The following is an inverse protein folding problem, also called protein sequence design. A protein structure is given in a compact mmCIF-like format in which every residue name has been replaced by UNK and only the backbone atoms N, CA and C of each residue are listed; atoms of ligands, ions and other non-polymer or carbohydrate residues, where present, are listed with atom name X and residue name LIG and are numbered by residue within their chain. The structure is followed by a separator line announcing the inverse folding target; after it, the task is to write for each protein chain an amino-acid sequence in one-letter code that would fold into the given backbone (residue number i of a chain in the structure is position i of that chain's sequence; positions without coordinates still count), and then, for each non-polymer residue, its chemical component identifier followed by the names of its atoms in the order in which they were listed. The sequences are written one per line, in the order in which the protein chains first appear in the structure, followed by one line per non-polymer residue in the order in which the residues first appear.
data_IF_944875794941
#
_entry.id   IF_944875794941
#
_cell.length_a   1.000
_cell.length_b   1.000
_cell.length_c   1.000
_cell.angle_alpha   90.00
_cell.angle_beta   90.00
_cell.angle_gamma   90.00
#
_symmetry.space_group_name_H-M   'P 1'
#
loop_
_entity.id
_entity.type
_entity.pdbx_description
1 polymer ?
#
# COMPACT_ATOMS: atom_id res chain seq x y z
N UNK A 1 5.32 -11.74 31.19
CA UNK A 1 5.05 -10.34 31.46
C UNK A 1 5.94 -9.69 30.17
N UNK A 2 6.22 -10.16 28.94
CA UNK A 2 6.27 -9.96 27.42
C UNK A 2 5.83 -9.45 26.55
N UNK A 3 4.54 -10.12 27.05
CA UNK A 3 2.81 -10.27 25.94
C UNK A 3 3.00 -8.99 26.41
N UNK A 4 2.70 -8.39 27.38
CA UNK A 4 2.44 -6.82 27.93
C UNK A 4 2.82 -5.66 27.20
N UNK A 5 4.04 -6.08 26.92
CA UNK A 5 5.18 -4.61 26.30
C UNK A 5 4.73 -4.37 24.99
N UNK A 6 4.96 -5.07 24.31
CA UNK A 6 4.02 -5.01 22.79
C UNK A 6 3.04 -4.66 22.63
N UNK A 7 1.83 -4.45 23.39
CA UNK A 7 0.71 -4.28 24.11
C UNK A 7 0.51 -2.66 24.07
N UNK A 8 2.06 -2.53 25.42
CA UNK A 8 2.13 -0.83 25.71
C UNK A 8 2.98 -0.22 24.61
N UNK A 9 3.79 -0.57 23.97
CA UNK A 9 4.02 -0.02 22.80
C UNK A 9 3.52 0.72 21.93
N UNK A 10 1.98 -0.51 21.44
CA UNK A 10 1.39 -0.12 20.47
C UNK A 10 -0.06 0.71 21.18
N UNK A 11 -0.27 0.86 22.32
CA UNK A 11 -0.69 1.75 23.29
C UNK A 11 -0.41 3.39 22.72
N UNK A 12 0.65 3.07 23.02
CA UNK A 12 1.24 4.49 23.20
C UNK A 12 1.89 5.80 22.04
N UNK A 13 1.37 4.39 20.52
CA UNK A 13 1.88 5.27 19.46
C UNK A 13 0.57 6.22 18.94
N UNK A 14 1.29 7.78 19.41
CA UNK A 14 0.30 8.63 19.19
C UNK A 14 0.65 9.21 17.99
N UNK A 15 1.17 9.05 17.06
CA UNK A 15 0.78 9.50 15.52
C UNK A 15 -0.08 8.58 14.77
N UNK A 16 -0.47 7.77 15.23
CA UNK A 16 -1.00 6.25 14.47
C UNK A 16 -2.35 6.93 13.74
N UNK A 17 -2.44 6.45 12.69
CA UNK A 17 -3.67 6.73 11.82
C UNK A 17 -5.09 6.15 12.11
N UNK A 18 -6.06 6.20 12.22
CA UNK A 18 -7.03 5.92 12.44
C UNK A 18 -7.89 5.59 11.31
N UNK A 19 -8.75 3.85 11.45
CA UNK A 19 -8.89 3.27 10.17
C UNK A 19 -10.12 2.77 10.28
N UNK A 20 -10.87 3.06 9.22
CA UNK A 20 -11.99 2.19 8.88
C UNK A 20 -12.14 0.94 8.07
N UNK A 21 -12.87 0.53 8.37
CA UNK A 21 -13.25 -1.15 7.18
C UNK A 21 -14.65 -0.81 6.91
N UNK A 22 -15.05 -1.40 5.73
CA UNK A 22 -16.04 -1.67 5.17
C UNK A 22 -17.04 -2.72 6.53
N UNK A 23 -18.38 -2.43 6.39
CA UNK A 23 -19.60 -3.60 7.35
C UNK A 23 -19.67 -4.58 6.18
N UNK A 24 -20.75 -5.42 7.05
CA UNK A 24 -21.53 -7.01 5.93
C UNK A 24 -21.96 -5.88 4.91
N UNK A 25 -22.74 -4.73 5.37
CA UNK A 25 -23.42 -4.11 3.97
C UNK A 25 -22.75 -3.47 3.08
N UNK A 26 -21.38 -3.21 3.15
CA UNK A 26 -20.55 -2.83 2.42
C UNK A 26 -19.93 -1.48 2.56
N UNK A 27 -21.17 -0.95 3.95
CA UNK A 27 -20.49 0.85 4.38
C UNK A 27 -19.66 0.77 5.04
N UNK A 28 -18.97 2.03 4.95
CA UNK A 28 -17.71 2.19 5.84
C UNK A 28 -18.47 2.39 7.44
N UNK A 29 -17.69 1.61 8.19
CA UNK A 29 -17.67 2.05 9.96
C UNK A 29 -17.63 3.39 10.33
N UNK A 30 -16.55 4.13 9.70
CA UNK A 30 -16.20 5.38 10.32
C UNK A 30 -15.82 6.06 9.13
N UNK A 31 -16.51 7.17 8.10
CA UNK A 31 -16.38 8.08 7.14
C UNK A 31 -15.09 9.05 7.70
N UNK A 32 -15.19 9.26 9.01
CA UNK A 32 -13.88 10.40 9.50
C UNK A 32 -12.75 10.21 9.75
N UNK A 33 -12.37 8.61 9.98
CA UNK A 33 -11.15 8.05 10.33
C UNK A 33 -10.29 8.24 8.62
N UNK A 34 -8.84 8.60 9.76
CA UNK A 34 -7.44 9.11 8.42
C UNK A 34 -7.51 8.29 7.29
N UNK A 35 -8.15 6.68 7.10
CA UNK A 35 -7.99 5.64 6.50
C UNK A 35 -9.10 5.19 6.44
N UNK A 36 -9.48 4.97 5.20
CA UNK A 36 -10.38 4.08 4.29
C UNK A 36 -10.00 3.05 3.98
N UNK A 37 -10.24 1.88 4.58
CA UNK A 37 -9.37 0.36 4.18
C UNK A 37 -10.62 -0.28 3.29
N UNK A 38 -9.82 -0.62 1.97
CA UNK A 38 -11.07 -1.56 1.12
C UNK A 38 -10.27 -3.02 1.03
N UNK A 39 -10.69 -3.52 1.83
CA UNK A 39 -9.62 -5.36 1.74
C UNK A 39 -10.33 -6.24 0.50
N UNK A 40 -12.07 -5.69 -0.02
CA UNK A 40 -12.69 -6.18 -1.24
C UNK A 40 -12.60 -7.91 -0.87
N UNK A 41 -11.82 -8.41 -1.57
CA UNK A 41 -12.28 -10.06 -2.19
C UNK A 41 -10.72 -10.92 -2.17
N UNK A 42 -11.00 -12.26 -1.72
CA UNK A 42 -10.22 -12.91 -1.61
C UNK A 42 -9.07 -12.97 -3.01
N UNK A 43 -7.72 -12.65 -2.33
CA UNK A 43 -6.67 -13.57 -4.00
C UNK A 43 -7.14 -14.67 -4.35
N UNK A 44 -6.88 -14.80 -5.80
CA UNK A 44 -7.18 -16.24 -6.44
C UNK A 44 -5.96 -17.19 -6.72
N UNK A 45 -4.69 -16.27 -5.83
CA UNK A 45 -3.46 -16.78 -6.08
C UNK A 45 -2.52 -16.33 -7.14
N UNK A 46 -3.04 -15.57 -8.04
CA UNK A 46 -2.44 -15.62 -9.34
C UNK A 46 -2.20 -14.17 -10.01
N UNK A 47 -0.96 -13.69 -10.96
CA UNK A 47 -0.42 -12.38 -10.95
C UNK A 47 -1.77 -11.75 -12.02
N UNK A 48 -2.32 -12.70 -13.10
CA UNK A 48 -3.17 -12.28 -13.60
C UNK A 48 -4.65 -11.91 -13.68
N UNK A 49 -4.85 -12.39 -12.58
CA UNK A 49 -6.31 -12.35 -11.85
C UNK A 49 -6.13 -11.00 -10.77
N UNK A 50 -6.86 -10.28 -11.35
CA UNK A 50 -7.21 -9.00 -10.65
C UNK A 50 -8.71 -9.10 -10.03
N UNK A 51 -9.30 -9.54 -9.05
CA UNK A 51 -10.27 -9.58 -8.42
C UNK A 51 -10.82 -8.43 -7.67
N UNK A 52 -9.88 -7.32 -7.10
CA UNK A 52 -10.14 -6.51 -6.50
C UNK A 52 -10.16 -5.45 -7.52
N UNK A 53 -11.74 -5.01 -7.44
CA UNK A 53 -12.05 -3.68 -8.75
C UNK A 53 -11.26 -2.31 -8.60
N UNK A 54 -11.14 -2.20 -6.93
CA UNK A 54 -10.79 -0.99 -6.47
C UNK A 54 -9.25 -0.69 -5.46
N UNK A 55 -8.29 -0.02 -5.06
CA UNK A 55 -7.95 0.15 -4.26
C UNK A 55 -7.39 -0.57 -3.78
N UNK A 56 -6.57 -0.93 -2.40
CA UNK A 56 -6.43 -1.41 -0.81
C UNK A 56 -7.18 0.08 -0.14
N UNK A 57 -6.16 1.07 -0.54
CA UNK A 57 -6.63 2.32 0.61
C UNK A 57 -7.71 3.53 -0.60
N UNK A 58 -8.86 3.32 0.32
CA UNK A 58 -9.88 4.05 -0.79
C UNK A 58 -9.78 5.38 -0.78
N UNK A 59 -8.78 5.89 0.98
CA UNK A 59 -8.74 7.20 1.18
C UNK A 59 -7.83 6.97 2.38
N UNK A 60 -6.44 8.00 2.41
CA UNK A 60 -5.47 8.04 2.97
C UNK A 60 -5.65 10.05 3.39
N UNK A 61 -5.67 10.20 4.56
CA UNK A 61 -5.05 11.63 5.12
C UNK A 61 -3.71 11.99 4.65
N UNK A 62 -3.29 12.13 3.54
CA UNK A 62 -2.32 12.58 3.10
C UNK A 62 -1.52 14.09 3.46
N UNK A 63 -2.81 15.02 4.47
CA UNK A 63 -2.23 16.19 4.68
C UNK A 63 -1.76 15.99 6.35
N UNK A 64 -2.09 14.85 6.58
CA UNK A 64 -1.78 14.65 8.28
C UNK A 64 -0.82 13.67 7.96
N UNK A 65 -0.10 13.13 7.07
CA UNK A 65 0.77 12.58 6.49
C UNK A 65 1.93 13.74 6.57
N UNK A 66 1.31 14.84 6.10
CA UNK A 66 2.78 15.64 5.19
C UNK A 66 3.14 16.75 6.75
N UNK A 67 1.95 16.68 7.57
CA UNK A 67 2.02 17.59 8.70
C UNK A 67 3.00 17.09 9.75
N UNK A 68 3.22 15.96 9.72
CA UNK A 68 4.26 15.27 10.48
C UNK A 68 5.99 14.58 10.16
N UNK A 69 6.65 15.36 11.22
CA UNK A 69 8.27 15.34 10.71
C UNK A 69 8.41 13.81 10.77
N UNK A 70 7.71 13.21 11.36
CA UNK A 70 8.29 11.77 11.69
C UNK A 70 7.95 10.99 10.04
N UNK A 71 6.62 10.93 9.49
CA UNK A 71 6.55 10.47 8.59
C UNK A 71 7.19 11.06 7.32
N UNK A 72 6.83 12.70 7.28
CA UNK A 72 8.05 13.23 6.08
C UNK A 72 9.38 12.43 6.37
N UNK A 73 9.82 12.78 7.44
CA UNK A 73 11.24 11.98 7.48
C UNK A 73 11.39 10.91 7.19
N UNK A 74 10.35 9.61 7.14
CA UNK A 74 10.79 8.31 7.03
C UNK A 74 10.05 8.16 5.59
N UNK A 75 9.35 9.42 4.93
CA UNK A 75 9.65 8.96 3.21
C UNK A 75 10.65 9.60 2.48
N UNK A 76 11.45 10.34 3.33
CA UNK A 76 12.48 10.74 2.52
C UNK A 76 13.65 9.81 2.43
N UNK A 77 13.47 9.06 3.48
CA UNK A 77 14.28 7.59 3.38
C UNK A 77 13.66 6.98 2.48
N UNK A 78 12.24 6.30 2.04
CA UNK A 78 11.99 5.86 1.22
C UNK A 78 12.16 6.07 -0.63
N UNK A 79 12.23 6.98 -0.52
CA UNK A 79 12.70 8.06 -1.94
C UNK A 79 14.16 7.66 -2.05
N UNK A 80 15.30 7.95 -1.16
CA UNK A 80 16.71 7.27 -1.50
C UNK A 80 16.59 6.22 -1.77
N UNK A 81 16.08 5.07 -1.31
CA UNK A 81 16.04 3.46 -1.86
C UNK A 81 15.69 3.31 -3.21
N UNK A 82 14.31 4.23 -3.72
CA UNK A 82 13.62 3.92 -5.12
C UNK A 82 14.81 4.61 -6.30
N UNK A 83 15.57 5.48 -5.84
CA UNK A 83 16.91 5.61 -6.37
C UNK A 83 17.91 4.90 -6.87
N UNK A 84 18.21 4.27 -5.65
CA UNK A 84 19.38 3.87 -5.76
C UNK A 84 19.29 2.40 -6.04
N UNK A 85 18.08 1.62 -6.24
CA UNK A 85 17.94 -0.15 -6.36
C UNK A 85 18.89 -1.01 -6.33
N UNK A 86 19.69 -1.64 -5.76
CA UNK A 86 20.67 -2.55 -5.99
C UNK A 86 22.34 -2.23 -6.48
N UNK A 87 22.47 -0.78 -6.61
CA UNK A 87 23.78 0.02 -6.88
C UNK A 87 24.63 -0.48 -5.38
N UNK A 88 26.02 -0.57 -5.71
CA UNK A 88 26.59 -0.72 -4.38
C UNK A 88 26.52 1.02 -3.74
N UNK A 89 25.76 0.65 -2.62
CA UNK A 89 25.95 1.86 -1.99
C UNK A 89 26.92 2.21 -0.81
N UNK A 90 27.44 3.05 -1.19
CA UNK A 90 28.39 3.96 -0.17
C UNK A 90 27.27 4.63 0.24
N UNK A 91 26.59 4.97 1.65
CA UNK A 91 25.69 5.95 2.17
C UNK A 91 26.44 7.50 2.29
N UNK A 92 26.20 8.37 1.92
CA UNK A 92 26.79 9.60 1.07
C UNK A 92 26.18 10.27 2.82
N UNK A 93 27.10 11.56 3.01
CA UNK A 93 26.96 12.33 4.15
C UNK A 93 25.68 12.81 4.34
N UNK A 94 24.86 12.94 3.08
CA UNK A 94 22.88 13.87 3.26
C UNK A 94 22.62 12.58 3.98
N UNK A 95 23.17 11.68 3.09
CA UNK A 95 21.85 10.21 3.58
C UNK A 95 21.92 10.03 4.93
N UNK A 96 23.24 9.57 5.42
CA UNK A 96 23.74 9.76 6.43
C UNK A 96 23.13 10.36 7.79
N UNK A 97 22.76 12.13 7.39
CA UNK A 97 22.36 13.02 8.25
C UNK A 97 20.80 12.44 8.14
N UNK A 98 20.16 12.26 6.75
CA UNK A 98 18.91 11.65 7.15
C UNK A 98 18.32 10.53 7.43
N UNK A 99 19.06 9.94 7.48
CA UNK A 99 18.88 8.31 8.56
C UNK A 99 18.89 8.95 10.17
N UNK A 100 20.00 9.98 10.66
CA UNK A 100 20.17 9.82 12.01
C UNK A 100 19.41 11.02 12.43
N UNK A 101 18.64 12.03 11.58
CA UNK A 101 17.33 13.01 12.07
C UNK A 101 16.22 12.44 11.84
N UNK A 102 15.98 10.66 11.30
CA UNK A 102 14.96 9.86 10.94
C UNK A 102 15.22 9.08 12.70
N UNK A 103 16.07 8.86 13.57
CA UNK A 103 16.38 8.73 14.61
C UNK A 103 16.54 9.21 15.59
N UNK A 104 16.46 10.18 15.61
CA UNK A 104 16.03 11.36 16.91
C UNK A 104 14.78 11.48 17.33
N UNK A 105 14.05 11.17 15.69
CA UNK A 105 12.11 11.88 15.92
C UNK A 105 11.73 9.87 16.34
N UNK A 106 12.64 9.09 16.21
CA UNK A 106 12.37 7.74 16.41
C UNK A 106 12.30 7.51 17.74
N UNK A 107 13.66 7.70 18.14
CA UNK A 107 14.44 7.58 19.77
C UNK A 107 13.10 8.48 20.51
N UNK A 108 13.29 9.68 20.11
CA UNK A 108 12.49 10.69 20.86
C UNK A 108 10.39 10.01 21.33
N UNK A 109 10.37 8.99 20.32
CA UNK A 109 8.52 8.46 20.75
C UNK A 109 8.78 8.17 21.85
N UNK A 110 7.25 8.00 22.17
CA UNK A 110 6.69 7.53 23.28
C UNK A 110 7.13 5.55 22.54
N UNK A 111 6.39 5.04 21.88
CA UNK A 111 7.16 3.53 21.65
C UNK A 111 8.23 2.82 21.47
N UNK A 112 9.28 3.46 21.06
CA UNK A 112 10.50 3.71 21.22
C UNK A 112 10.99 3.64 22.45
N UNK A 113 11.16 4.53 23.25
CA UNK A 113 11.35 4.57 24.63
C UNK A 113 10.65 3.26 25.54
N UNK A 114 9.40 3.79 25.43
CA UNK A 114 9.08 1.79 26.45
C UNK A 114 9.75 0.86 25.73
N UNK A 115 10.07 0.08 24.45
CA UNK A 115 11.10 -0.56 23.77
C UNK A 115 12.57 -0.67 24.36
N UNK A 116 13.07 0.60 24.71
CA UNK A 116 14.29 0.86 25.15
C UNK A 116 14.70 0.56 26.61
N UNK A 117 13.20 1.14 27.45
CA UNK A 117 13.01 0.77 28.80
C UNK A 117 13.05 -0.77 29.23
N UNK A 118 12.43 -1.53 28.08
CA UNK A 118 12.48 -3.13 28.52
C UNK A 118 13.97 -3.57 28.01
N UNK A 119 14.53 -3.27 26.84
CA UNK A 119 15.77 -3.83 26.71
C UNK A 119 16.77 -3.55 27.43
N UNK A 120 17.09 -2.87 27.94
CA UNK A 120 17.72 -1.98 28.63
C UNK A 120 17.61 -3.14 30.21
N UNK A 121 16.36 -3.22 30.82
CA UNK A 121 16.15 -3.94 32.15
C UNK A 121 16.31 -5.34 31.95
N UNK A 122 15.84 -6.15 31.05
CA UNK A 122 15.63 -7.63 30.54
C UNK A 122 16.67 -8.41 29.75
N UNK A 123 16.48 -7.20 28.66
CA UNK A 123 17.36 -8.01 27.59
C UNK A 123 19.49 -7.92 27.39
N UNK A 124 19.20 -6.31 27.62
CA UNK A 124 21.29 -6.16 27.49
C UNK A 124 21.38 -5.13 28.54
N UNK A 125 22.27 -6.05 29.35
CA UNK A 125 22.80 -4.85 30.70
C UNK A 125 23.31 -3.99 30.23
N UNK A 126 23.55 -2.65 30.93
CA UNK A 126 24.26 -1.60 30.88
C UNK A 126 24.01 -0.74 29.40
N UNK A 127 22.89 -0.95 28.81
CA UNK A 127 22.65 -0.41 27.52
C UNK A 127 22.39 1.08 27.93
N UNK A 128 23.26 2.05 27.32
CA UNK A 128 23.01 3.15 27.22
C UNK A 128 22.20 4.25 26.19
N UNK A 129 21.85 5.30 26.49
CA UNK A 129 21.19 6.00 25.04
C UNK A 129 21.66 5.89 23.75
N UNK A 130 23.26 6.15 23.61
CA UNK A 130 24.32 6.08 23.08
C UNK A 130 24.51 4.65 22.52
N UNK A 131 24.29 3.73 23.21
CA UNK A 131 25.01 2.16 22.61
C UNK A 131 23.67 2.29 22.26
N UNK A 132 22.41 2.25 22.32
CA UNK A 132 21.09 2.00 21.61
C UNK A 132 20.82 2.82 20.02
N UNK A 133 21.55 3.82 20.33
CA UNK A 133 21.50 4.61 19.01
C UNK A 133 22.53 4.28 17.68
N UNK A 134 23.78 3.58 18.48
CA UNK A 134 24.66 2.39 17.52
C UNK A 134 23.96 1.69 16.76
N UNK A 135 23.52 0.84 18.02
CA UNK A 135 22.63 -0.43 17.27
C UNK A 135 21.48 -0.08 16.72
N UNK A 136 20.55 1.12 16.73
CA UNK A 136 19.16 1.43 15.42
C UNK A 136 20.15 1.45 14.62
N UNK A 137 21.19 2.47 14.07
CA UNK A 137 21.77 2.48 12.97
C UNK A 137 22.39 1.35 12.24
N UNK A 138 23.13 0.39 13.18
CA UNK A 138 23.31 -1.03 12.79
C UNK A 138 22.74 -1.76 12.15
N UNK A 139 21.17 -2.08 13.16
CA UNK A 139 20.43 -3.15 12.82
C UNK A 139 19.50 -2.82 11.70
N UNK A 140 19.42 -1.60 11.00
CA UNK A 140 18.31 -1.11 10.42
C UNK A 140 19.07 -0.68 9.30
N UNK A 141 19.99 0.42 9.35
CA UNK A 141 20.72 1.08 7.99
C UNK A 141 22.11 0.64 7.67
N UNK A 142 23.12 0.08 8.64
CA UNK A 142 24.16 -0.35 8.15
C UNK A 142 24.07 -2.01 6.71
N UNK A 143 25.15 -1.35 6.37
CA UNK A 143 24.78 -1.88 4.56
C UNK A 143 25.87 -3.65 5.57
N UNK A 144 24.71 -4.71 4.90
CA UNK A 144 25.39 -5.78 4.73
C UNK A 144 25.35 -6.59 3.88
N UNK A 145 26.05 -7.90 3.95
CA UNK A 145 25.57 -9.26 3.04
C UNK A 145 25.12 -10.51 3.34
N UNK A 146 24.00 -10.98 3.36
CA UNK A 146 22.99 -11.66 3.55
C UNK A 146 22.98 -12.90 2.98
N UNK A 147 23.30 -14.31 3.39
CA UNK A 147 24.19 -15.61 3.34
C UNK A 147 22.60 -16.61 3.72
N UNK A 148 21.95 -16.76 2.51
CA UNK A 148 21.07 -17.90 2.84
C UNK A 148 20.89 -18.65 1.34
N UNK A 149 21.00 -20.16 2.42
CA UNK A 149 20.51 -21.34 1.16
C UNK A 149 21.63 -21.84 0.43
N UNK A 150 22.68 -21.33 -0.27
CA UNK A 150 23.81 -21.04 -0.36
C UNK A 150 24.39 -19.73 -1.52
N UNK A 151 23.10 -18.68 -0.97
CA UNK A 151 23.38 -17.61 -1.94
C UNK A 151 23.73 -16.16 -0.98
N UNK A 152 24.63 -15.78 -1.65
CA UNK A 152 24.75 -14.41 -1.09
C UNK A 152 23.54 -13.27 -2.12
N UNK A 153 23.32 -12.19 -0.52
CA UNK A 153 22.28 -10.93 -1.71
C UNK A 153 23.31 -9.72 -0.97
N UNK A 154 23.86 -8.76 -1.58
CA UNK A 154 25.26 -7.51 -1.26
C UNK A 154 24.04 -6.45 -1.16
N UNK A 155 24.56 -5.72 -0.36
CA UNK A 155 24.40 -4.38 -0.24
C UNK A 155 22.81 -4.27 0.38
N UNK A 156 22.74 -5.16 1.49
CA UNK A 156 21.07 -5.06 1.99
C UNK A 156 21.29 -4.32 3.21
N UNK A 157 20.19 -3.54 3.86
CA UNK A 157 20.04 -2.76 4.70
C UNK A 157 18.55 -3.35 5.38
N UNK A 158 18.52 -3.36 6.47
CA UNK A 158 17.49 -3.58 7.09
C UNK A 158 16.01 -3.25 6.74
N UNK A 159 16.30 -1.11 6.81
CA UNK A 159 15.05 -0.74 6.22
C UNK A 159 14.91 -1.35 5.00
N UNK A 160 15.67 -1.12 4.25
CA UNK A 160 15.35 -1.46 2.79
C UNK A 160 14.28 -3.03 2.35
N UNK A 161 15.44 -4.05 3.14
CA UNK A 161 14.48 -5.31 3.65
C UNK A 161 12.74 -5.32 4.12
N UNK A 162 12.82 -4.81 4.81
CA UNK A 162 11.45 -4.39 5.38
C UNK A 162 10.40 -3.48 4.56
N UNK A 163 10.85 -2.65 4.74
CA UNK A 163 10.27 -1.37 4.40
C UNK A 163 9.90 -0.82 2.81
N UNK A 164 11.49 -1.27 1.72
CA UNK A 164 11.17 -1.01 0.37
C UNK A 164 11.19 -2.00 0.24
N UNK A 165 11.12 -2.67 -0.01
CA UNK A 165 11.41 -4.68 -0.45
C UNK A 165 11.83 -4.75 -1.52
N UNK A 166 12.47 -6.35 -1.22
CA UNK A 166 13.85 -6.10 -2.62
C UNK A 166 12.71 -6.86 -3.66
N UNK A 167 12.76 -6.53 -5.38
CA UNK A 167 12.89 -6.73 -6.48
C UNK A 167 13.63 -8.26 -6.78
N UNK A 168 12.86 -9.26 -7.21
CA UNK A 168 14.14 -10.53 -7.46
C UNK A 168 13.69 -11.04 -8.99
N UNK A 169 14.46 -10.20 -9.93
CA UNK A 169 14.01 -10.32 -11.57
C UNK A 169 15.81 -10.59 -12.11
N UNK A 170 15.83 -11.05 -12.79
CA UNK A 170 17.13 -11.49 -13.73
C UNK A 170 16.82 -10.90 -15.27
N UNK A 171 17.90 -9.06 -15.02
CA UNK A 171 18.29 -8.37 -16.09
C UNK A 171 18.66 -9.37 -17.38
N UNK A 172 17.66 -9.76 -18.33
CA UNK A 172 17.84 -10.14 -19.68
C UNK A 172 18.01 -9.10 -20.49
N UNK A 173 19.06 -9.36 -21.88
CA UNK A 173 19.18 -8.59 -22.93
C UNK A 173 18.60 -7.88 -23.90
N UNK A 174 16.69 -8.46 -23.56
CA UNK A 174 15.66 -7.64 -24.83
C UNK A 174 14.59 -7.92 -24.14
N UNK A 175 13.58 -7.99 -22.89
CA UNK A 175 12.48 -7.92 -23.24
C UNK A 175 11.94 -6.68 -22.43
N UNK A 176 10.63 -5.93 -23.20
CA UNK A 176 10.02 -5.31 -22.73
C UNK A 176 9.06 -5.86 -21.32
N UNK A 177 9.59 -5.25 -19.76
CA UNK A 177 9.18 -5.55 -18.58
C UNK A 177 9.53 -7.18 -18.02
N UNK A 178 10.67 -7.31 -17.12
CA UNK A 178 11.00 -8.73 -16.75
C UNK A 178 9.66 -9.04 -15.29
N UNK A 179 9.45 -10.21 -15.55
CA UNK A 179 8.48 -10.89 -14.18
C UNK A 179 9.27 -11.31 -13.03
N UNK A 180 9.33 -10.89 -12.25
CA UNK A 180 9.83 -11.28 -11.33
C UNK A 180 9.40 -11.17 -9.42
N UNK A 181 9.79 -11.32 -8.45
CA UNK A 181 9.08 -11.63 -7.29
C UNK A 181 9.25 -10.53 -6.32
N UNK A 182 9.04 -10.42 -4.86
CA UNK A 182 8.69 -9.22 -4.19
C UNK A 182 9.26 -10.66 -2.54
N UNK A 183 10.80 -9.67 -2.36
CA UNK A 183 10.99 -10.34 -0.89
C UNK A 183 11.35 -8.92 -0.17
N UNK A 184 10.46 -8.79 1.00
CA UNK A 184 10.36 -7.45 1.81
C UNK A 184 9.16 -6.69 1.19
N UNK A 185 8.78 -5.23 1.50
CA UNK A 185 7.75 -5.03 1.22
C UNK A 185 6.54 -4.97 2.32
N UNK A 186 6.54 -3.75 3.62
CA UNK A 186 6.23 -4.44 4.76
C UNK A 186 5.84 -3.06 5.10
N UNK A 187 5.68 -2.28 4.36
CA UNK A 187 5.12 -1.09 5.06
C UNK A 187 3.70 -0.66 3.99
N UNK A 188 2.63 -0.42 4.85
CA UNK A 188 1.39 0.05 4.92
C UNK A 188 1.77 2.12 3.97
N UNK A 189 2.58 2.41 4.54
CA UNK A 189 2.87 3.86 3.82
C UNK A 189 3.33 4.00 2.69
N UNK A 190 4.27 2.85 2.19
CA UNK A 190 4.98 2.53 0.72
C UNK A 190 4.09 2.23 0.03
N UNK A 191 2.96 1.28 0.52
CA UNK A 191 2.06 0.77 -0.42
C UNK A 191 0.79 1.82 -0.51
N UNK A 192 0.86 2.93 0.12
CA UNK A 192 -0.01 3.75 -0.14
C UNK A 192 0.41 5.09 -0.95
N UNK A 193 1.48 5.06 -1.03
CA UNK A 193 2.17 6.04 -1.53
C UNK A 193 2.68 5.27 -3.30
N UNK A 194 2.34 4.07 -3.06
CA UNK A 194 2.99 3.10 -4.55
C UNK A 194 1.38 3.07 -4.97
N UNK A 195 0.33 3.14 -4.69
CA UNK A 195 -1.12 2.95 -5.02
C UNK A 195 -1.36 3.84 -5.38
N UNK A 196 -0.58 5.26 -4.63
CA UNK A 196 -1.39 6.62 -5.42
C UNK A 196 -0.89 7.23 -6.46
N UNK A 197 0.44 6.49 -6.74
CA UNK A 197 1.15 6.82 -7.54
C UNK A 197 1.22 5.03 -9.02
N UNK A 198 0.20 4.55 -9.02
CA UNK A 198 -0.23 3.42 -9.90
C UNK A 198 0.89 2.34 -10.35
N UNK A 199 2.16 2.62 -8.59
CA UNK A 199 3.01 1.44 -8.70
C UNK A 199 2.75 -0.15 -8.23
N UNK A 200 1.56 0.13 -7.76
CA UNK A 200 1.52 -1.13 -7.21
C UNK A 200 0.05 -1.51 -7.42
N UNK A 201 -1.05 -2.43 -7.56
CA UNK A 201 -1.92 -2.97 -7.51
C UNK A 201 -2.56 -4.31 -6.81
N UNK A 202 -3.27 -3.65 -5.96
CA UNK A 202 -3.82 -4.65 -5.09
C UNK A 202 -4.77 -5.53 -5.61
N UNK A 203 -4.31 -7.11 -5.59
CA UNK A 203 -5.15 -7.95 -6.19
C UNK A 203 -6.41 -8.92 -5.02
N UNK A 204 -6.36 -8.84 -3.64
CA UNK A 204 -6.86 -9.04 -3.43
C UNK A 204 -6.54 -9.65 -1.85
N UNK A 205 -7.58 -9.88 -0.42
CA UNK A 205 -6.91 -10.16 0.27
C UNK A 205 -6.58 -11.98 0.55
N UNK A 206 -5.82 -12.23 1.42
CA UNK A 206 -5.02 -13.35 1.64
C UNK A 206 -4.33 -14.21 3.02
N UNK A 207 -5.39 -13.47 3.54
CA UNK A 207 -5.20 -14.51 5.54
C UNK A 207 -5.34 -16.29 5.33
N UNK A 208 -4.49 -16.90 5.87
CA UNK A 208 -4.45 -17.97 6.60
C UNK A 208 -5.29 -18.50 7.48
N UNK A 209 -6.63 -17.99 7.47
CA UNK A 209 -7.62 -18.35 8.95
C UNK A 209 -9.26 -18.90 8.31
N UNK A 210 -9.34 -19.32 9.06
CA UNK A 210 -11.13 -20.08 9.37
C UNK A 210 -11.74 -18.82 9.67
N UNK A 211 -11.48 -18.03 10.42
CA UNK A 211 -12.20 -16.95 10.70
C UNK A 211 -11.88 -15.93 10.42
N UNK A 212 -12.14 -14.50 10.99
CA UNK A 212 -12.39 -13.09 10.32
C UNK A 212 -10.96 -12.79 9.38
N UNK A 213 -10.61 -12.64 8.51
CA UNK A 213 -10.35 -11.71 7.47
C UNK A 213 -11.53 -10.18 7.54
N UNK A 214 -11.16 -9.52 6.84
CA UNK A 214 -11.62 -7.84 6.91
C UNK A 214 -12.01 -7.32 8.13
N UNK A 215 -12.05 -7.66 8.81
CA UNK A 215 -12.77 -7.22 10.18
C UNK A 215 -11.48 -6.91 11.36
N UNK A 216 -10.01 -6.67 11.14
CA UNK A 216 -8.85 -6.19 11.89
C UNK A 216 -8.67 -4.87 10.72
N UNK A 217 -8.95 -3.54 11.13
CA UNK A 217 -8.27 -2.47 10.48
C UNK A 217 -7.03 -2.39 10.93
N UNK A 218 -6.31 -3.05 11.58
CA UNK A 218 -4.87 -2.53 12.14
C UNK A 218 -3.72 -3.76 11.07
N UNK A 219 -4.19 -4.42 10.32
CA UNK A 219 -3.16 -5.13 9.29
C UNK A 219 -4.37 -6.06 8.08
N UNK A 220 -3.16 -5.67 6.99
CA UNK A 220 -3.77 -6.53 5.68
C UNK A 220 -2.39 -7.31 5.87
N UNK A 221 -2.95 -8.60 5.37
CA UNK A 221 -2.52 -9.69 4.48
C UNK A 221 -2.88 -9.61 2.99
N UNK A 222 -1.85 -9.77 1.99
CA UNK A 222 -2.67 -9.38 0.80
C UNK A 222 -1.52 -10.07 -0.71
N UNK A 223 -2.22 -10.29 -1.76
CA UNK A 223 -1.73 -10.13 -2.76
C UNK A 223 -1.61 -8.99 -3.40
N UNK A 224 -0.57 -8.74 -4.27
CA UNK A 224 0.10 -7.60 -5.36
C UNK A 224 0.59 -7.77 -5.96
N UNK A 225 0.60 -6.85 -7.36
CA UNK A 225 1.94 -6.74 -8.49
C UNK A 225 2.22 -5.57 -8.20
N UNK A 226 3.71 -5.11 -8.09
CA UNK A 226 4.30 -4.04 -8.25
C UNK A 226 4.84 -4.02 -9.26
N UNK A 227 4.86 -2.79 -9.89
CA UNK A 227 5.62 -1.99 -10.97
C UNK A 227 6.97 -1.10 -10.69
N UNK A 228 7.92 -2.02 -10.96
CA UNK A 228 9.45 -1.50 -10.67
C UNK A 228 9.66 -0.50 -11.83
N UNK A 229 9.61 0.81 -11.44
CA UNK A 229 10.11 2.11 -12.77
C UNK A 229 11.76 2.44 -12.12
N UNK A 230 12.35 2.80 -13.24
CA UNK A 230 13.87 3.50 -12.93
C UNK A 230 13.57 4.92 -12.94
N UNK A 231 14.40 5.66 -12.56
CA UNK A 231 14.72 7.05 -12.16
C UNK A 231 13.18 7.87 -13.27
N UNK A 232 13.71 7.46 -14.48
CA UNK A 232 12.57 8.43 -15.67
C UNK A 232 11.40 7.67 -15.62
N UNK A 233 10.75 6.65 -14.89
CA UNK A 233 9.50 6.49 -14.52
C UNK A 233 9.15 5.08 -15.82
N UNK A 234 9.93 4.87 -16.29
CA UNK A 234 9.69 3.74 -17.15
C UNK A 234 9.98 1.95 -16.13
N UNK A 235 9.50 1.41 -16.91
CA UNK A 235 9.14 0.46 -16.42
C UNK A 235 10.17 -0.80 -16.34
N UNK A 236 10.64 -1.14 -15.69
CA UNK A 236 11.73 -2.03 -15.32
C UNK A 236 11.52 -3.52 -15.62
N UNK A 237 10.88 -3.93 -14.64
CA UNK A 237 9.89 -5.15 -13.67
C UNK A 237 8.65 -5.53 -13.15
N UNK A 238 7.77 -6.19 -13.62
CA UNK A 238 6.64 -6.20 -13.01
C UNK A 238 6.77 -7.40 -11.72
N UNK A 239 6.73 -7.12 -10.47
CA UNK A 239 7.12 -7.56 -9.55
C UNK A 239 5.84 -8.29 -8.82
N UNK A 240 5.75 -10.01 -8.71
CA UNK A 240 4.28 -10.34 -7.91
C UNK A 240 4.76 -10.86 -6.71
N UNK A 241 4.01 -10.71 -5.65
CA UNK A 241 3.92 -11.23 -4.06
C UNK A 241 2.99 -11.63 -3.80
N UNK A 242 3.08 -13.32 -4.24
CA UNK A 242 2.01 -13.93 -3.96
C UNK A 242 1.07 -13.93 -2.93
N UNK A 243 1.87 -13.74 -1.55
CA UNK A 243 1.58 -13.10 -0.28
C UNK A 243 2.62 -12.65 0.83
N UNK A 244 2.04 -10.98 1.11
CA UNK A 244 2.36 -10.39 2.24
C UNK A 244 1.28 -10.12 3.34
N UNK A 245 2.07 -8.77 4.17
CA UNK A 245 1.32 -8.70 5.26
C UNK A 245 1.93 -7.43 5.73
N UNK A 246 1.32 -6.56 6.42
CA UNK A 246 1.82 -5.22 7.12
C UNK A 246 1.07 -4.62 8.11
N UNK A 247 1.30 -3.90 8.94
CA UNK A 247 -0.12 -3.29 9.87
C UNK A 247 -0.49 -1.84 9.08
N UNK A 248 -1.67 -1.26 9.33
CA UNK A 248 -1.72 -0.44 8.76
C UNK A 248 -2.55 0.57 9.97
N UNK A 249 -1.91 1.72 9.73
CA UNK A 249 -2.48 2.91 10.60
C UNK A 249 -0.88 3.18 11.66
N UNK A 250 -0.34 2.28 11.93
CA UNK A 250 0.63 2.33 12.97
C UNK A 250 1.86 3.48 12.27
N UNK A 251 2.42 4.12 13.29
CA UNK A 251 3.68 4.78 13.27
C UNK A 251 4.84 4.35 12.62
N UNK A 252 5.37 4.59 11.63
CA UNK A 252 7.03 4.36 11.51
C UNK A 252 7.76 4.23 12.89
N UNK A 253 7.82 4.87 13.83
CA UNK A 253 8.01 4.36 15.31
C UNK A 253 7.86 3.53 15.86
N UNK A 254 6.43 3.31 16.01
CA UNK A 254 5.81 1.91 16.52
C UNK A 254 6.30 1.00 15.77
N UNK A 255 6.53 1.10 14.54
CA UNK A 255 7.19 -0.47 13.77
C UNK A 255 8.25 -0.51 13.77
N UNK A 256 9.50 0.70 14.08
CA UNK A 256 10.77 0.62 14.47
C UNK A 256 10.71 -0.08 16.02
N UNK A 257 9.95 0.63 16.90
CA UNK A 257 9.85 -0.08 18.45
C UNK A 257 9.50 -1.70 18.26
N UNK A 258 8.82 -2.17 17.64
CA UNK A 258 8.17 -3.44 17.90
C UNK A 258 9.41 -4.27 16.98
N UNK A 259 9.97 -3.89 15.71
CA UNK A 259 10.81 -4.81 15.45
C UNK A 259 12.33 -4.88 16.35
N UNK A 260 12.56 -3.51 16.48
CA UNK A 260 13.72 -3.72 17.67
C UNK A 260 13.74 -4.55 18.69
N UNK A 261 12.37 -4.69 19.60
CA UNK A 261 11.79 -5.17 20.52
C UNK A 261 12.11 -7.06 19.94
N UNK A 262 11.76 -7.24 19.24
CA UNK A 262 11.87 -8.58 18.39
C UNK A 262 12.95 -9.09 18.03
N UNK A 263 13.75 -8.06 17.52
CA UNK A 263 15.26 -8.16 17.31
C UNK A 263 16.19 -8.58 18.37
N UNK A 264 16.21 -8.04 19.47
CA UNK A 264 16.50 -8.43 20.59
C UNK A 264 16.24 -9.32 21.36
N UNK A 265 15.08 -9.70 21.73
CA UNK A 265 13.94 -11.11 22.04
C UNK A 265 15.01 -12.32 20.92
N UNK A 266 14.85 -12.15 19.60
CA UNK A 266 15.30 -12.92 18.87
C UNK A 266 17.12 -13.59 19.31
N UNK A 267 17.68 -12.80 19.50
CA UNK A 267 19.33 -12.49 19.88
C UNK A 267 19.05 -13.45 21.35
N UNK A 268 18.09 -13.60 22.55
CA UNK A 268 17.80 -14.05 23.23
C UNK A 268 17.02 -15.33 23.61
N UNK A 269 17.39 -15.85 21.89
CA UNK A 269 16.41 -17.13 21.81
C UNK A 269 14.99 -17.06 22.04
N UNK A 270 14.58 -15.72 22.24
CA UNK A 270 13.01 -15.90 22.85
C UNK A 270 12.02 -15.94 21.68
N UNK A 271 12.43 -16.37 20.65
CA UNK A 271 12.03 -16.35 19.79
C UNK A 271 11.70 -17.50 19.42
N UNK A 272 10.04 -18.45 18.74
CA UNK A 272 9.92 -19.78 18.13
C UNK A 272 9.65 -19.96 16.85
N UNK A 273 10.44 -20.63 16.08
CA UNK A 273 10.74 -20.39 14.73
C UNK A 273 10.79 -18.92 14.03
N UNK A 274 11.52 -18.43 14.86
CA UNK A 274 11.58 -16.53 14.17
C UNK A 274 10.59 -16.14 14.08
N UNK A 275 9.07 -16.42 14.85
CA UNK A 275 8.17 -15.81 15.22
C UNK A 275 8.21 -15.60 17.10
N UNK A 276 7.22 -13.96 17.15
CA UNK A 276 6.80 -13.75 18.33
C UNK A 276 5.33 -14.07 18.40
N UNK A 277 5.03 -14.65 19.51
CA UNK A 277 3.58 -14.61 19.66
C UNK A 277 3.09 -12.98 20.38
N UNK A 278 1.95 -12.03 19.94
CA UNK A 278 1.98 -11.19 20.88
C UNK A 278 0.36 -11.07 20.45
N UNK A 279 -0.41 -10.45 21.46
CA UNK A 279 -2.07 -9.48 21.05
C UNK A 279 -1.50 -8.32 20.86
N UNK A 280 -2.04 -7.74 19.99
CA UNK A 280 -2.05 -6.04 19.63
C UNK A 280 -3.76 -5.58 19.36
N UNK A 281 -3.97 -5.10 20.51
CA UNK A 281 -5.69 -4.62 20.64
C UNK A 281 -6.36 -6.05 20.72
N UNK A 282 -7.00 -5.92 19.74
CA UNK A 282 -8.29 -7.11 19.68
C UNK A 282 -7.75 -8.06 18.90
N UNK A 283 -6.43 -8.03 17.76
CA UNK A 283 -5.94 -8.93 17.34
C UNK A 283 -4.90 -9.57 17.83
N UNK A 284 -4.73 -10.80 17.33
CA UNK A 284 -3.27 -11.89 18.17
C UNK A 284 -2.45 -11.87 16.66
N UNK A 285 -1.47 -11.91 17.09
CA UNK A 285 -0.33 -11.57 15.87
C UNK A 285 1.08 -12.72 16.49
N UNK A 286 1.47 -12.81 15.15
CA UNK A 286 2.91 -13.70 14.56
C UNK A 286 3.81 -12.50 14.30
N UNK A 287 4.75 -12.22 14.89
CA UNK A 287 5.41 -10.66 14.69
C UNK A 287 6.85 -11.96 14.12
N UNK A 288 6.83 -12.12 12.78
CA UNK A 288 7.78 -12.73 12.48
C UNK A 288 9.22 -11.67 11.92
N UNK A 289 10.11 -12.32 12.63
CA UNK A 289 12.02 -11.40 12.53
C UNK A 289 12.75 -12.60 12.12
N UNK A 290 13.25 -11.78 11.17
CA UNK A 290 14.70 -12.62 10.57
C UNK A 290 15.86 -12.16 10.72
N UNK A 291 16.60 -12.09 11.67
CA UNK A 291 18.04 -11.87 11.43
C UNK A 291 18.55 -12.06 10.08
N UNK A 292 20.00 -11.08 9.77
CA UNK A 292 20.68 -11.48 8.79
C UNK A 292 21.57 -12.96 9.27
N UNK A 293 22.24 -13.33 7.87
CA UNK A 293 22.59 -14.88 7.89
C UNK A 293 23.89 -14.58 7.71
N UNK A 294 24.96 -14.67 8.18
CA UNK A 294 26.30 -14.18 8.09
C UNK A 294 27.02 -15.73 7.16
N UNK A 295 28.25 -15.62 6.63
CA UNK A 295 28.62 -16.57 5.92
C UNK A 295 28.65 -17.37 6.24
N UNK A 296 29.33 -17.41 7.68
CA UNK A 296 29.40 -19.15 8.34
C UNK A 296 27.72 -19.68 9.31
N UNK A 297 27.07 -18.93 8.73
CA UNK A 297 25.31 -19.47 8.85
C UNK A 297 24.76 -19.13 10.32
N UNK A 298 25.36 -17.96 10.93
CA UNK A 298 25.11 -18.07 12.37
C UNK A 298 24.49 -16.74 12.11
N UNK A 299 23.96 -15.84 13.29
CA UNK A 299 22.45 -14.67 13.07
C UNK A 299 23.63 -13.61 13.43
N UNK A 300 23.32 -12.74 12.27
CA UNK A 300 24.02 -11.45 12.43
C UNK A 300 23.66 -10.39 12.68
N UNK A 301 24.35 -9.12 12.95
CA UNK A 301 23.52 -8.18 13.98
C UNK A 301 22.64 -7.27 13.15
N UNK A 302 22.36 -7.82 11.98
CA UNK A 302 21.31 -6.60 11.28
C UNK A 302 20.09 -7.35 10.92
N UNK A 303 19.05 -6.80 10.85
CA UNK A 303 17.39 -7.03 10.72
C UNK A 303 17.59 -7.49 9.56
N UNK A 304 17.06 -8.52 8.74
CA UNK A 304 16.89 -9.39 7.17
C UNK A 304 15.64 -8.65 6.99
N UNK A 305 14.19 -9.29 7.72
CA UNK A 305 12.76 -8.94 7.47
C UNK A 305 12.16 -8.94 8.72
N UNK A 306 10.83 -8.02 8.94
CA UNK A 306 10.55 -7.74 10.06
C UNK A 306 8.68 -7.47 9.57
N UNK A 307 7.83 -8.65 10.30
CA UNK A 307 6.39 -8.40 9.22
C UNK A 307 5.26 -9.27 9.98
N UNK A 308 3.96 -8.63 10.23
CA UNK A 308 3.08 -9.34 10.99
C UNK A 308 2.30 -10.41 10.45
N UNK A 309 1.98 -11.59 11.01
CA UNK A 309 1.12 -12.48 10.64
C UNK A 309 0.05 -12.34 11.62
N UNK A 310 -1.10 -12.04 11.14
CA UNK A 310 -2.74 -11.99 11.74
C UNK A 310 -3.06 -13.48 11.64
N UNK A 311 -3.87 -13.89 12.89
CA UNK A 311 -4.00 -15.24 13.16
C UNK A 311 -5.41 -15.10 13.70
N UNK A 312 -6.30 -14.00 14.11
CA UNK A 312 -7.45 -14.20 14.43
C UNK A 312 -7.15 -13.06 15.46
N UNK A 313 -8.42 -13.34 16.43
CA UNK A 313 -8.98 -12.27 17.22
C UNK A 313 -9.08 -13.16 18.81
N UNK A 314 -8.66 -14.83 18.56
CA UNK A 314 -8.97 -15.77 19.70
C UNK A 314 -10.26 -16.41 20.09
N UNK A 315 -11.48 -15.50 19.56
CA UNK A 315 -12.46 -15.76 19.38
C UNK A 315 -13.00 -17.76 19.10
N UNK A 316 -12.86 -18.40 19.85
CA UNK A 316 -13.42 -20.01 19.24
C UNK A 316 -14.93 -19.40 19.02
N UNK A 317 -14.91 -19.50 17.33
CA UNK A 317 -16.45 -20.23 16.87
C UNK A 317 -16.57 -21.44 16.34
N UNK A 318 -17.70 -22.25 16.90
CA UNK A 318 -18.51 -23.15 16.35
C UNK A 318 -19.32 -22.43 15.06
N UNK A 319 -19.23 -23.44 13.82
CA UNK A 319 -19.11 -23.36 12.48
C UNK A 319 -20.37 -23.14 12.09
N UNK A 320 -21.64 -21.82 13.21
CA UNK A 320 -22.86 -21.61 12.96
C UNK A 320 -22.89 -20.11 12.90
N UNK A 321 -21.84 -19.53 12.36
CA UNK A 321 -21.69 -18.16 11.54
C UNK A 321 -21.34 -18.28 10.44
N UNK A 322 -22.53 -18.25 9.52
CA UNK A 322 -22.78 -17.68 8.24
C UNK A 322 -21.71 -17.07 7.34
N UNK A 323 -20.83 -17.53 6.97
CA UNK A 323 -20.20 -17.23 6.11
C UNK A 323 -20.26 -15.68 5.70
N UNK A 324 -18.99 -15.10 6.58
CA UNK A 324 -19.22 -13.18 5.66
C UNK A 324 -18.47 -13.41 4.76
N UNK A 325 -19.78 -13.53 3.42
CA UNK A 325 -18.88 -13.48 2.56
C UNK A 325 -19.22 -12.05 2.16
N UNK A 326 -17.83 -11.34 2.26
CA UNK A 326 -17.76 -10.08 1.56
C UNK A 326 -18.01 -10.05 -0.10
N UNK A 327 -19.04 -9.94 -0.11
CA UNK A 327 -19.65 -9.22 -1.67
C UNK A 327 -18.72 -8.77 -2.31
N UNK A 328 -17.80 -8.72 -2.87
CA UNK A 328 -16.81 -7.56 -4.00
C UNK A 328 -18.36 -6.65 -3.89
N UNK A 329 -18.50 -5.53 -3.78
CA UNK A 329 -19.11 -4.31 -4.92
C UNK A 329 -17.69 -4.87 -6.44
N UNK A 330 -18.46 -6.14 -6.80
CA UNK A 330 -18.19 -5.87 -7.97
C UNK A 330 -18.97 -4.79 -8.99
N UNK A 331 -17.99 -3.83 -8.95
CA UNK A 331 -18.57 -2.22 -9.93
C UNK A 331 -19.65 -3.09 -10.66
N UNK A 332 -20.48 -3.43 -10.88
CA UNK A 332 -21.86 -4.11 -11.55
C UNK A 332 -21.53 -3.03 -12.61
N UNK A 333 -20.70 -3.06 -13.72
CA UNK A 333 -20.91 -2.14 -14.83
C UNK A 333 -22.20 -2.22 -15.35
N UNK A 334 -22.05 -0.28 -14.50
CA UNK A 334 -23.52 0.11 -14.79
C UNK A 334 -23.26 1.19 -15.59
N UNK A 335 -24.10 1.44 -16.73
CA UNK A 335 -23.60 2.46 -18.04
C UNK A 335 -24.83 2.71 -18.88
N UNK A 336 -25.88 2.49 -18.02
CA UNK A 336 -27.18 2.12 -18.53
C UNK A 336 -28.30 2.95 -18.40
N UNK A 337 -27.98 4.01 -16.78
CA UNK A 337 -28.45 4.90 -16.24
C UNK A 337 -29.06 5.61 -17.19
N UNK A 338 -29.46 7.25 -16.84
CA UNK A 338 -29.61 8.32 -17.75
C UNK A 338 -28.89 9.33 -17.86
N UNK A 339 -27.64 8.81 -17.13
CA UNK A 339 -25.79 9.97 -16.98
C UNK A 339 -25.36 8.65 -17.75
N UNK A 340 -24.60 8.79 -18.37
CA UNK A 340 -23.71 7.53 -19.11
C UNK A 340 -22.51 7.83 -19.74
N UNK A 341 -21.20 7.06 -19.36
CA UNK A 341 -20.20 7.26 -20.21
C UNK A 341 -19.94 7.14 -21.04
N UNK A 342 -20.08 8.04 -22.28
CA UNK A 342 -20.16 7.65 -23.64
C UNK A 342 -18.53 7.12 -24.43
N UNK A 343 -17.65 7.90 -24.48
CA UNK A 343 -15.89 7.41 -24.76
C UNK A 343 -15.09 8.36 -23.97
N UNK A 344 -14.09 7.96 -24.52
CA UNK A 344 -12.89 8.12 -23.23
C UNK A 344 -11.27 8.20 -24.60
N UNK A 345 -10.85 9.13 -24.30
CA UNK A 345 -9.38 8.83 -24.72
C UNK A 345 -8.56 8.88 -23.87
N UNK A 346 -7.78 7.95 -23.48
CA UNK A 346 -6.81 7.23 -22.37
C UNK A 346 -5.76 7.76 -22.86
N UNK A 347 -5.34 7.34 -24.21
CA UNK A 347 -3.71 7.57 -24.56
C UNK A 347 -3.62 8.18 -25.81
N UNK A 348 -3.62 9.71 -25.70
CA UNK A 348 -3.71 11.07 -26.87
C UNK A 348 -2.51 10.71 -27.82
N UNK A 349 -2.40 11.36 -29.31
CA UNK A 349 -1.28 11.32 -29.37
C UNK A 349 0.12 12.07 -29.30
N UNK A 350 1.32 11.63 -29.19
CA UNK A 350 2.57 12.74 -28.86
C UNK A 350 2.96 12.53 -27.53
N UNK A 351 3.85 13.37 -26.75
CA UNK A 351 4.15 13.27 -25.88
C UNK A 351 3.74 14.13 -24.22
N UNK A 352 2.23 14.66 -25.02
CA UNK A 352 1.57 16.09 -24.45
C UNK A 352 0.58 15.10 -23.57
N UNK A 353 1.23 15.37 -22.18
CA UNK A 353 0.59 15.18 -20.70
C UNK A 353 -0.73 16.37 -20.50
N UNK A 354 -2.05 15.43 -20.31
CA UNK A 354 -3.04 16.34 -20.26
C UNK A 354 -4.15 16.53 -21.25
N UNK A 355 -3.58 15.73 -23.02
CA UNK A 355 -5.27 15.45 -23.68
C UNK A 355 -6.04 15.26 -23.78
N UNK A 356 -6.31 13.94 -22.33
CA UNK A 356 -6.68 13.07 -22.22
C UNK A 356 -8.11 13.66 -21.87
N UNK A 357 -9.59 12.63 -22.12
CA UNK A 357 -10.88 13.39 -21.79
C UNK A 357 -11.83 12.09 -21.64
N UNK A 358 -12.57 12.26 -21.57
CA UNK A 358 -14.24 11.29 -21.18
C UNK A 358 -15.10 11.91 -21.32
N UNK A 359 -16.39 11.71 -22.16
CA UNK A 359 -17.22 11.85 -22.74
C UNK A 359 -18.57 11.45 -21.77
N UNK A 360 -19.18 12.44 -21.23
CA UNK A 360 -20.55 12.05 -20.59
C UNK A 360 -21.64 12.62 -21.17
N UNK A 361 -22.28 11.34 -21.35
CA UNK A 361 -24.28 11.34 -22.23
C UNK A 361 -24.85 11.26 -21.55
N UNK A 362 -25.96 12.83 -21.56
CA UNK A 362 -27.46 12.62 -20.61
C UNK A 362 -28.24 11.72 -21.94
N UNK A 363 -28.34 10.31 -21.48
CA UNK A 363 -29.15 9.62 -22.36
C UNK A 363 -30.75 9.97 -22.32
N UNK A 364 -30.95 10.41 -20.63
CA UNK A 364 -32.13 10.47 -20.13
C UNK A 364 -33.61 11.74 -20.87
N UNK A 365 -34.51 11.70 -20.50
CA UNK A 365 -35.60 12.92 -20.98
C UNK A 365 -35.68 14.10 -20.17
N UNK A 366 -34.57 14.24 -19.21
CA UNK A 366 -34.46 15.70 -18.64
C UNK A 366 -33.21 16.36 -18.61
N UNK A 367 -33.19 17.32 -18.21
CA UNK A 367 -31.89 18.38 -18.10
C UNK A 367 -31.29 17.65 -16.72
N UNK A 368 -29.83 17.87 -16.65
CA UNK A 368 -29.41 17.16 -14.91
C UNK A 368 -28.07 18.52 -15.28
N UNK A 369 -28.37 18.63 -13.57
CA UNK A 369 -27.80 19.67 -13.12
C UNK A 369 -26.00 18.90 -12.30
N UNK A 370 -25.08 19.08 -12.95
CA UNK A 370 -24.12 18.18 -12.34
C UNK A 370 -23.13 18.89 -11.48
N UNK A 371 -23.71 19.82 -10.83
CA UNK A 371 -23.28 20.77 -9.24
C UNK A 371 -22.47 19.35 -8.82
N UNK A 372 -21.40 19.77 -8.32
CA UNK A 372 -20.37 18.68 -7.58
C UNK A 372 -20.64 16.70 -7.79
N UNK A 373 -20.66 16.98 -9.08
CA UNK A 373 -20.28 15.55 -10.01
C UNK A 373 -19.08 15.34 -10.58
N UNK A 374 -18.75 13.92 -9.72
CA UNK A 374 -16.92 13.76 -10.36
C UNK A 374 -16.84 12.74 -11.68
N UNK A 375 -16.12 12.62 -12.07
CA UNK A 375 -15.38 11.06 -12.58
C UNK A 375 -14.16 10.69 -11.59
N UNK A 376 -14.10 9.43 -11.61
CA UNK A 376 -12.37 9.09 -11.02
C UNK A 376 -12.24 7.66 -11.83
N UNK A 377 -11.15 7.35 -11.52
CA UNK A 377 -10.50 6.50 -11.51
C UNK A 377 -10.51 5.07 -11.36
N UNK A 378 -9.95 3.95 -11.61
CA UNK A 378 -9.85 2.85 -10.51
C UNK A 378 -8.99 3.06 -9.07
N UNK A 379 -8.04 4.32 -9.01
CA UNK A 379 -7.42 4.55 -7.79
C UNK A 379 -8.11 5.46 -6.88
N UNK A 380 -9.77 5.88 -7.59
CA UNK A 380 -10.71 7.05 -7.06
C UNK A 380 -10.14 8.08 -6.62
N UNK A 381 -8.90 8.78 -7.90
CA UNK A 381 -8.82 9.69 -7.83
C UNK A 381 -9.76 10.30 -8.44
N UNK A 382 -10.10 11.61 -8.32
CA UNK A 382 -11.15 12.77 -8.69
C UNK A 382 -10.59 13.39 -9.74
N UNK A 383 -11.69 13.59 -10.56
CA UNK A 383 -11.79 14.69 -12.08
C UNK A 383 -13.16 15.74 -11.57
N UNK A 384 -13.10 16.40 -10.82
CA UNK A 384 -14.34 17.04 -10.66
C UNK A 384 -15.32 17.41 -12.09
N UNK A 385 -16.66 17.46 -12.16
CA UNK A 385 -17.18 18.43 -13.59
C UNK A 385 -17.62 19.61 -13.16
N UNK A 386 -17.35 20.52 -14.42
CA UNK A 386 -17.58 21.98 -14.32
C UNK A 386 -19.20 22.18 -13.73
N UNK A 387 -19.59 23.06 -12.72
CA UNK A 387 -21.18 22.66 -12.62
C UNK A 387 -21.99 23.77 -14.02
N UNK A 388 -22.29 22.46 -14.72
CA UNK A 388 -23.18 23.22 -15.89
C UNK A 388 -24.61 21.93 -15.84
N UNK A 389 -25.45 22.13 -16.61
CA UNK A 389 -26.84 22.01 -16.57
C UNK A 389 -26.19 21.05 -17.81
N UNK A 390 -26.60 19.43 -18.18
CA UNK A 390 -26.29 18.70 -19.11
C UNK A 390 -27.59 18.69 -19.86
N UNK A 391 -28.38 19.31 -20.91
CA UNK A 391 -29.49 19.11 -21.56
C UNK A 391 -29.75 17.73 -21.75
N UNK A 392 -30.99 17.36 -21.79
CA UNK A 392 -31.56 16.17 -22.35
C UNK A 392 -30.95 15.47 -23.81
N UNK A 393 -29.96 14.63 -23.94
CA UNK A 393 -29.53 13.95 -24.97
C UNK A 393 -28.29 14.75 -25.17
N UNK A 394 -27.81 15.89 -24.71
CA UNK A 394 -26.54 16.22 -25.21
C UNK A 394 -25.22 15.79 -24.27
N UNK A 395 -23.73 15.77 -24.79
CA UNK A 395 -22.57 15.45 -24.52
C UNK A 395 -21.86 15.87 -23.92
N UNK A 396 -21.08 16.06 -22.72
CA UNK A 396 -20.59 17.04 -22.22
C UNK A 396 -18.90 16.06 -22.95
N UNK A 397 -17.91 16.90 -22.70
CA UNK A 397 -16.70 16.12 -22.82
C UNK A 397 -15.38 16.88 -22.13
N UNK A 398 -15.16 16.05 -20.79
CA UNK A 398 -14.65 16.57 -19.86
C UNK A 398 -12.79 16.29 -20.02
N UNK A 399 -12.34 17.52 -19.79
CA UNK A 399 -10.62 17.08 -20.14
C UNK A 399 -10.38 16.61 -19.00
N UNK A 400 -9.55 15.61 -18.47
CA UNK A 400 -9.16 15.17 -17.12
C UNK A 400 -7.51 16.08 -17.38
N UNK A 401 -7.46 16.64 -15.93
CA UNK A 401 -5.99 17.11 -15.63
C UNK A 401 -5.31 16.24 -14.85
N UNK A 402 -4.52 16.32 -15.04
CA UNK A 402 -2.96 15.83 -14.37
C UNK A 402 -2.20 16.51 -13.65
N UNK A 403 -2.28 17.41 -13.04
CA UNK A 403 -1.86 18.51 -12.47
C UNK A 403 -1.01 17.91 -11.03
N UNK A 404 -1.83 16.87 -10.38
CA UNK A 404 -0.73 16.21 -9.53
C UNK A 404 -1.37 15.01 -9.36
N UNK A 405 -0.88 14.15 -8.76
CA UNK A 405 -0.90 12.31 -8.12
C UNK A 405 -2.23 12.28 -8.26
N UNK A 406 -3.14 13.28 -6.97
CA UNK A 406 -4.03 13.27 -6.64
C UNK A 406 -5.05 13.10 -7.49
N UNK A 407 -4.66 14.00 -8.77
CA UNK A 407 -6.37 13.62 -9.55
C UNK A 407 -6.35 12.98 -10.64
N UNK A 408 -7.58 12.61 -11.06
CA UNK A 408 -7.79 11.46 -12.38
C UNK A 408 -6.53 11.00 -13.20
N UNK A 409 -5.87 10.04 -13.09
CA UNK A 409 -5.37 9.29 -14.18
C UNK A 409 -5.80 8.31 -14.84
N UNK A 410 -5.65 8.75 -16.71
CA UNK A 410 -5.99 7.36 -17.19
C UNK A 410 -5.02 6.37 -18.01
N UNK A 411 -4.86 5.31 -17.33
CA UNK A 411 -3.67 4.32 -18.14
C UNK A 411 -3.72 3.84 -19.12
N UNK A 412 -2.74 3.59 -20.05
CA UNK A 412 -2.88 3.28 -21.78
C UNK A 412 -2.91 1.99 -21.49
N UNK A 413 -2.72 1.21 -20.64
CA UNK A 413 -3.08 -0.20 -20.49
C UNK A 413 -4.37 -1.17 -20.03
N UNK A 414 -4.85 -0.51 -18.85
CA UNK A 414 -5.77 -1.13 -18.36
C UNK A 414 -6.59 -0.03 -17.48
N UNK A 415 -7.91 0.22 -17.11
CA UNK A 415 -8.16 1.19 -16.22
C UNK A 415 -9.66 0.79 -16.50
N UNK A 416 -10.20 2.12 -15.29
CA UNK A 416 -12.06 2.02 -14.62
C UNK A 416 -12.05 3.70 -14.73
N UNK A 417 -13.14 4.20 -14.87
CA UNK A 417 -13.89 5.14 -14.98
C UNK A 417 -15.00 5.01 -14.48
N UNK A 418 -15.15 5.84 -13.61
CA UNK A 418 -16.48 5.89 -12.74
C UNK A 418 -17.14 7.44 -12.44
N UNK A 419 -18.55 7.35 -12.85
CA UNK A 419 -18.97 9.12 -12.76
C UNK A 419 -19.57 8.69 -11.24
N UNK A 420 -19.96 9.66 -10.44
CA UNK A 420 -20.27 10.20 -8.84
C UNK A 420 -21.27 11.46 -9.24
N UNK A 421 -22.30 11.33 -8.28
CA UNK A 421 -22.98 12.42 -8.07
C UNK A 421 -22.57 13.41 -7.20
N UNK A 422 -23.13 14.48 -6.46
CA UNK A 422 -22.60 14.82 -5.08
C UNK A 422 -22.63 14.50 -3.98
N UNK A 423 -23.31 13.68 -3.65
CA UNK A 423 -23.16 12.53 -2.72
C UNK A 423 -22.61 11.55 -3.03
N UNK A 424 -21.58 11.34 -3.58
CA UNK A 424 -20.89 10.41 -4.32
C UNK A 424 -21.05 9.00 -4.22
N UNK A 425 -22.60 8.65 -4.81
CA UNK A 425 -23.50 8.01 -5.63
C UNK A 425 -22.87 7.39 -6.73
N UNK A 426 -22.09 5.89 -7.11
CA UNK A 426 -21.90 5.85 -8.19
C UNK A 426 -22.91 5.94 -9.50
N UNK A 427 -23.44 6.51 -10.19
CA UNK A 427 -24.00 6.50 -11.19
C UNK A 427 -24.04 5.66 -12.78
N UNK A 428 -22.65 5.54 -12.82
CA UNK A 428 -21.85 5.04 -14.42
C UNK A 428 -20.41 4.43 -13.99
N UNK A 429 -20.09 3.51 -14.71
CA UNK A 429 -19.16 2.80 -14.62
C UNK A 429 -18.44 1.98 -15.52
N UNK A 430 -17.04 2.11 -16.37
CA UNK A 430 -16.63 1.40 -17.39
C UNK A 430 -15.42 0.88 -17.36
N UNK A 431 -15.00 -0.23 -17.69
CA UNK A 431 -13.14 -0.56 -17.86
C UNK A 431 -13.10 -0.41 -18.94
N UNK A 432 -12.20 -0.50 -19.11
CA UNK A 432 -11.20 -0.51 -20.74
C UNK A 432 -9.46 -1.17 -20.51
N UNK A 433 -9.51 -1.96 -21.83
CA UNK A 433 -7.99 -2.44 -21.42
C UNK A 433 -7.01 -1.78 -22.20
N UNK A 434 -6.40 -2.02 -23.04
CA UNK A 434 -4.53 -1.67 -23.56
C UNK A 434 -5.50 -0.80 -24.59
N UNK A 435 -5.29 0.51 -24.38
CA UNK A 435 -5.80 2.16 -25.25
C UNK A 435 -4.24 2.14 -26.24
N UNK A 436 -4.68 2.37 -27.81
CA UNK A 436 -3.20 2.48 -28.49
C UNK A 436 -3.45 3.85 -28.82
N UNK A 437 -2.72 4.68 -29.20
CA UNK A 437 -1.86 5.81 -29.17
C UNK A 437 -3.30 6.80 -30.12
N UNK A 438 -3.63 7.86 -29.78
CA UNK A 438 -4.74 8.25 -30.35
C UNK A 438 -6.36 7.41 -30.52
N UNK A 439 -6.36 6.25 -29.94
CA UNK A 439 -7.58 5.60 -29.97
C UNK A 439 -8.38 6.31 -28.74
N UNK A 440 -9.89 6.47 -29.90
CA UNK A 440 -11.05 6.50 -28.97
C UNK A 440 -11.89 5.31 -28.54
N UNK A 441 -12.22 5.29 -27.10
CA UNK A 441 -12.59 3.84 -26.64
C UNK A 441 -14.17 4.47 -26.72
N UNK A 442 -15.03 3.76 -26.93
CA UNK A 442 -16.74 4.12 -27.38
C UNK A 442 -17.71 2.81 -25.88
N UNK A 443 -18.10 3.50 -25.20
CA UNK A 443 -18.83 2.35 -24.27
C UNK A 443 -20.20 2.47 -24.19
N UNK A 444 -20.81 3.34 -24.79
CA UNK A 444 -22.42 3.67 -24.70
C UNK A 444 -22.67 4.25 -26.63
N UNK A 445 -23.65 3.57 -27.27
CA UNK A 445 -24.33 3.50 -28.50
C UNK A 445 -25.45 4.40 -28.80
N UNK A 446 -25.09 5.71 -29.45
CA UNK A 446 -26.22 6.56 -29.87
C UNK A 446 -27.05 6.09 -30.69
N UNK A 447 -28.54 6.28 -30.29
CA UNK A 447 -29.25 5.24 -31.50
C UNK A 447 -29.47 6.35 -32.32
N UNK A 448 -28.37 6.13 -33.93
CA UNK A 448 -29.08 6.92 -34.71
C UNK A 448 -27.89 8.33 -35.02
N UNK A 449 -27.07 7.80 -36.24
CA UNK A 449 -27.04 8.72 -36.91
C UNK A 449 -26.24 7.72 -38.04
N UNK A 450 -26.53 7.73 -39.10
CA UNK A 450 -26.12 7.55 -40.54
C UNK A 450 -25.64 8.66 -40.94
N UNK A 451 -24.59 8.20 -41.58
CA UNK A 451 -23.08 8.90 -42.49
C UNK A 451 -23.92 7.84 -43.96
#
# INVERSE_FOLDING_TARGET
MSDHIYQAIWNEDADRFSVSTRNVDGDWTDMTADILLDEQVKAKGSRQIDLAANPLFARVDFDKMAASDLYQSFIRLLDNYAVHFRDPETISPAERDEIEGFLDLVIASRPMQIAFEHISAELVRDMTAETFRQDLFRMWFEVYTNFFRGKSTHFCTGFEHVFVGEGKYKKGANSASEKGEISGYHSWVKFALDELNNRVDYLGYKYDLGGPGPENPHVVTLQMVWNHQDMTGNLVAELFKSKGGFFVGSSPACEFALGTLAYYEGLHGLLTNQKKRVQLGEGKFDLVMYHETTADGSLGQHIRSFYPVFLGDGSTRTDDSGNVVVRPRTVEMQNDGPLRILSALPNPPGDDQGTEWVEIWNAGAADIDLTGYELRDKMCRPQPLEAVVLIAGAVLKVSVTRATVHHMQMSNRKGLITLHDSSGEMLASVNYGQAAEGAVLTFAERAGGQG
#
